data_IF_255501153479
#
_entry.id   IF_255501153479
#
_cell.length_a   1.000
_cell.length_b   1.000
_cell.length_c   1.000
_cell.angle_alpha   90.00
_cell.angle_beta   90.00
_cell.angle_gamma   90.00
#
_symmetry.space_group_name_H-M   'P 1'
#
loop_
_entity.id
_entity.type
_entity.pdbx_description
1 polymer ?
#
# COMPACT_ATOMS: atom_id res chain seq x y z
N UNK A 1 13.72 23.76 -3.23
CA UNK A 1 13.29 22.85 -2.33
C UNK A 1 13.54 21.52 -2.48
N UNK A 2 14.80 20.76 -1.56
CA UNK A 2 14.57 19.35 -1.41
C UNK A 2 13.63 18.74 -1.35
N UNK A 3 13.14 18.33 -2.04
CA UNK A 3 12.03 16.92 -1.37
C UNK A 3 13.02 16.34 -0.49
N UNK A 4 12.29 16.05 0.57
CA UNK A 4 12.50 14.86 1.69
C UNK A 4 12.38 13.61 1.36
N UNK A 5 13.08 12.66 1.60
CA UNK A 5 12.53 11.05 1.41
C UNK A 5 11.68 10.49 1.25
N UNK A 6 10.81 10.85 2.58
CA UNK A 6 9.39 10.73 2.27
C UNK A 6 8.28 11.24 1.51
N UNK A 7 8.68 12.47 0.92
CA UNK A 7 8.27 13.30 -0.10
C UNK A 7 8.15 12.87 -1.37
N UNK A 8 9.81 12.47 -1.69
CA UNK A 8 9.42 11.21 -2.93
C UNK A 8 8.79 10.12 -3.06
N UNK A 9 9.00 9.19 -1.83
CA UNK A 9 7.86 8.06 -1.56
C UNK A 9 6.59 8.59 -1.58
N UNK A 10 6.28 9.24 -1.23
CA UNK A 10 4.54 9.98 -0.79
C UNK A 10 4.24 9.95 -2.43
N UNK A 11 5.16 11.32 -3.56
CA UNK A 11 4.67 11.70 -4.55
C UNK A 11 4.58 10.21 -5.13
N UNK A 12 5.80 9.46 -5.84
CA UNK A 12 5.93 8.83 -6.54
C UNK A 12 5.27 7.54 -6.19
N UNK A 13 4.43 7.01 -5.36
CA UNK A 13 3.77 6.28 -4.63
C UNK A 13 1.75 6.48 -5.36
N UNK A 14 1.73 8.22 -5.38
CA UNK A 14 0.30 8.62 -5.69
C UNK A 14 0.04 8.76 -7.27
N UNK A 15 1.12 8.20 -7.97
CA UNK A 15 0.96 8.39 -9.76
C UNK A 15 1.51 7.02 -9.80
N UNK A 16 1.91 5.68 -9.14
CA UNK A 16 2.19 4.49 -9.30
C UNK A 16 0.70 3.70 -10.07
N UNK A 17 0.94 3.13 -11.50
CA UNK A 17 -0.45 2.67 -12.01
C UNK A 17 0.58 1.50 -12.98
N UNK A 18 0.01 0.76 -13.89
CA UNK A 18 -0.04 -0.58 -14.58
C UNK A 18 1.09 -0.09 -15.58
N UNK A 19 1.21 1.05 -16.12
CA UNK A 19 2.39 1.85 -17.09
C UNK A 19 3.10 2.75 -16.55
N UNK A 20 4.07 2.41 -15.08
CA UNK A 20 4.85 3.32 -14.43
C UNK A 20 5.71 3.78 -14.70
N UNK A 21 5.93 4.84 -14.69
CA UNK A 21 7.37 6.14 -15.12
C UNK A 21 8.02 6.85 -13.90
N UNK A 22 9.14 7.04 -13.47
CA UNK A 22 9.18 7.75 -12.84
C UNK A 22 10.46 8.98 -13.08
N UNK A 23 9.95 9.89 -13.02
CA UNK A 23 10.80 11.24 -14.03
C UNK A 23 11.53 12.19 -12.51
N UNK A 24 12.61 12.04 -12.42
CA UNK A 24 13.79 12.95 -12.07
C UNK A 24 14.65 13.85 -13.36
N UNK A 25 15.06 15.07 -12.60
CA UNK A 25 15.90 16.05 -13.10
C UNK A 25 17.01 15.94 -12.90
N UNK A 26 17.76 14.41 -14.23
CA UNK A 26 19.22 13.75 -13.83
C UNK A 26 20.47 14.90 -13.61
N UNK A 27 20.26 16.23 -13.84
CA UNK A 27 20.81 17.55 -13.68
C UNK A 27 21.30 17.56 -12.37
N UNK A 28 20.52 17.50 -11.54
CA UNK A 28 20.45 17.48 -10.35
C UNK A 28 21.57 16.65 -10.09
N UNK A 29 22.43 16.94 -8.94
CA UNK A 29 23.91 15.97 -8.67
C UNK A 29 23.69 15.25 -7.63
N UNK A 30 21.54 15.16 -6.73
CA UNK A 30 21.68 14.98 -5.64
C UNK A 30 20.75 13.72 -5.97
N UNK A 31 19.98 13.30 -7.08
CA UNK A 31 19.67 11.57 -7.22
C UNK A 31 19.66 10.34 -6.34
N UNK A 32 18.87 10.22 -5.34
CA UNK A 32 19.08 9.09 -4.94
C UNK A 32 18.58 7.67 -5.48
N UNK A 33 19.66 7.21 -5.70
CA UNK A 33 19.57 5.92 -6.84
C UNK A 33 18.61 4.59 -5.76
N UNK A 34 19.03 4.67 -4.67
CA UNK A 34 18.93 3.40 -3.71
C UNK A 34 17.39 4.19 -3.42
N UNK A 35 16.69 4.96 -3.33
CA UNK A 35 15.32 5.62 -3.37
C UNK A 35 14.57 4.69 -4.62
N UNK A 36 15.35 5.42 -5.82
CA UNK A 36 14.63 5.06 -7.26
C UNK A 36 14.36 3.36 -7.71
N UNK A 37 15.73 2.55 -7.08
CA UNK A 37 15.82 1.42 -6.91
C UNK A 37 14.63 0.40 -6.48
N UNK A 38 14.49 0.92 -4.78
CA UNK A 38 13.35 0.29 -3.82
C UNK A 38 12.28 0.75 -4.45
N UNK A 39 11.59 1.78 -5.09
CA UNK A 39 10.25 2.12 -5.55
C UNK A 39 10.23 1.19 -6.68
N UNK A 40 10.82 0.94 -7.37
CA UNK A 40 10.96 0.28 -8.97
C UNK A 40 10.49 -1.29 -8.04
N UNK A 41 11.77 -1.54 -7.14
CA UNK A 41 11.18 -3.16 -6.67
C UNK A 41 9.82 -2.94 -6.14
N UNK A 42 9.53 -2.26 -5.23
CA UNK A 42 8.29 -2.06 -4.76
C UNK A 42 7.03 -1.84 -6.17
N UNK A 43 6.83 -1.39 -6.95
CA UNK A 43 5.86 -1.19 -8.19
C UNK A 43 6.28 -2.20 -8.43
N UNK A 44 7.42 -3.24 -8.75
CA UNK A 44 7.02 -4.64 -9.42
C UNK A 44 6.62 -5.66 -8.43
N UNK A 45 6.46 -5.62 -7.13
CA UNK A 45 5.76 -6.58 -6.07
C UNK A 45 3.85 -6.42 -6.44
N UNK A 46 3.57 -5.11 -7.02
CA UNK A 46 2.57 -4.49 -6.74
C UNK A 46 1.58 -4.32 -8.50
N UNK A 47 2.46 -4.36 -9.37
CA UNK A 47 2.23 -3.95 -10.82
C UNK A 47 0.88 -4.63 -11.02
N UNK A 48 0.79 -6.47 -10.75
CA UNK A 48 -0.18 -7.24 -11.28
C UNK A 48 -1.47 -6.47 -10.65
N UNK A 49 -1.48 -5.86 -8.99
CA UNK A 49 -2.65 -5.45 -8.33
C UNK A 49 -3.45 -4.45 -9.01
N UNK A 50 -2.45 -3.38 -10.16
CA UNK A 50 -3.70 -2.30 -10.42
C UNK A 50 -4.59 -3.24 -11.34
N UNK A 51 -4.42 -4.07 -12.41
CA UNK A 51 -5.33 -5.10 -13.16
C UNK A 51 -6.77 -5.54 -12.18
N UNK A 52 -6.73 -5.72 -10.87
CA UNK A 52 -8.16 -6.23 -10.19
C UNK A 52 -9.01 -4.92 -9.60
N UNK A 53 -9.86 -5.57 -8.70
CA UNK A 53 -10.87 -4.95 -8.50
C UNK A 53 -10.32 -3.72 -7.21
N UNK A 54 -11.14 -2.82 -7.73
CA UNK A 54 -10.96 -1.52 -6.84
C UNK A 54 -11.84 -0.73 -6.19
N UNK A 55 -11.09 -1.08 -4.34
CA UNK A 55 -12.11 -0.36 -3.40
C UNK A 55 -11.87 0.78 -3.09
N UNK A 56 -12.76 1.70 -2.93
CA UNK A 56 -12.35 3.04 -2.04
C UNK A 56 -12.32 2.31 -0.66
N UNK A 57 -11.52 2.43 0.60
CA UNK A 57 -11.15 2.44 1.66
C UNK A 57 -11.60 4.01 2.50
N UNK A 58 -11.51 4.84 1.97
CA UNK A 58 -11.99 6.41 2.76
C UNK A 58 -12.82 6.99 1.47
N UNK A 59 -14.29 7.70 2.10
CA UNK A 59 -14.36 8.79 1.31
C UNK A 59 -13.55 9.45 1.04
N UNK A 60 -14.16 10.27 -0.92
CA UNK A 60 -13.18 10.92 -1.75
C UNK A 60 -13.22 12.39 -1.03
N UNK A 61 -12.09 12.95 -0.64
CA UNK A 61 -11.86 14.16 -0.01
C UNK A 61 -10.54 14.64 -0.80
N UNK A 62 -10.72 16.44 -0.95
CA UNK A 62 -9.81 16.78 -1.80
C UNK A 62 -8.79 17.96 -0.24
N UNK A 63 -9.35 17.52 1.34
CA UNK A 63 -9.13 18.18 2.06
C UNK A 63 -7.49 17.86 2.76
N UNK A 64 -6.60 18.69 2.82
CA UNK A 64 -5.45 17.97 3.20
C UNK A 64 -5.21 17.13 4.60
N UNK A 65 -5.93 17.96 5.39
CA UNK A 65 -6.57 17.36 7.00
C UNK A 65 -7.02 15.65 6.82
N UNK A 66 -7.00 14.92 5.63
CA UNK A 66 -7.83 13.98 5.53
C UNK A 66 -6.47 12.82 5.20
N UNK A 67 -7.00 11.39 5.38
CA UNK A 67 -6.10 10.20 4.96
C UNK A 67 -7.05 10.00 3.59
N UNK A 68 -6.38 9.42 3.06
CA UNK A 68 -6.41 8.90 1.31
C UNK A 68 -6.52 7.38 1.58
N UNK A 69 -7.50 6.52 1.08
CA UNK A 69 -6.83 4.99 1.13
C UNK A 69 -7.75 4.20 -0.12
N UNK A 70 -7.04 3.13 -0.91
CA UNK A 70 -7.80 2.25 -1.79
C UNK A 70 -7.06 1.14 -1.37
N UNK A 71 -7.89 0.01 -1.82
CA UNK A 71 -7.15 -1.51 -2.25
C UNK A 71 -7.37 -1.83 -3.54
N UNK A 72 -6.60 -2.57 -3.94
CA UNK A 72 -6.74 -3.37 -5.07
C UNK A 72 -6.74 -5.04 -5.18
N UNK A 73 -8.03 -5.74 -5.37
CA UNK A 73 -7.97 -7.10 -5.01
C UNK A 73 -7.79 -8.55 -6.50
N UNK A 74 -7.18 -8.87 -5.87
CA UNK A 74 -6.95 -9.91 -7.39
C UNK A 74 -7.64 -12.05 -7.07
N UNK A 75 -8.88 -11.78 -7.01
CA UNK A 75 -9.63 -12.75 -7.02
C UNK A 75 -9.18 -14.02 -7.84
N UNK A 76 -8.99 -13.75 -8.91
CA UNK A 76 -8.62 -14.75 -10.08
C UNK A 76 -7.19 -15.26 -9.70
N UNK A 77 -6.53 -15.31 -8.53
CA UNK A 77 -5.95 -16.17 -8.39
C UNK A 77 -6.40 -17.47 -7.54
N UNK A 78 -7.28 -18.41 -8.27
CA UNK A 78 -7.78 -19.40 -7.80
C UNK A 78 -7.67 -20.16 -6.17
N UNK A 79 -6.26 -20.23 -6.22
CA UNK A 79 -5.27 -20.96 -4.80
C UNK A 79 -4.91 -19.80 -3.85
N UNK A 80 -4.95 -18.83 -4.13
CA UNK A 80 -4.07 -17.65 -3.76
C UNK A 80 -4.32 -16.29 -3.87
N UNK A 81 -5.90 -15.59 -4.25
CA UNK A 81 -6.12 -14.70 -3.72
C UNK A 81 -5.62 -13.41 -2.75
N UNK A 82 -4.76 -12.58 -3.44
CA UNK A 82 -3.82 -11.41 -3.49
C UNK A 82 -4.50 -10.15 -3.36
N UNK A 83 -3.58 -8.86 -3.07
CA UNK A 83 -4.18 -7.98 -3.44
C UNK A 83 -3.29 -6.86 -3.02
N UNK A 84 -2.94 -5.39 -2.65
CA UNK A 84 -2.79 -4.74 -2.19
C UNK A 84 -3.21 -3.19 -1.25
N UNK A 85 -3.34 -2.52 -0.63
CA UNK A 85 -3.71 -1.01 -0.25
C UNK A 85 -2.77 -0.20 -0.41
N UNK A 86 -2.93 0.59 -0.93
CA UNK A 86 -2.43 2.25 -1.17
C UNK A 86 -2.74 3.10 0.38
N UNK A 87 -2.50 3.68 1.00
CA UNK A 87 -2.66 4.62 2.34
C UNK A 87 -1.19 5.52 2.05
N UNK A 88 -2.34 6.96 2.54
CA UNK A 88 -1.53 8.11 2.23
C UNK A 88 -2.29 9.14 3.37
N UNK A 89 -1.33 9.60 4.74
CA UNK A 89 -1.16 10.62 5.28
C UNK A 89 -0.57 11.84 4.23
N UNK A 90 -2.06 12.80 4.58
CA UNK A 90 -1.92 14.39 3.95
C UNK A 90 -0.89 15.10 4.71
N UNK A 91 -0.30 15.72 4.49
CA UNK A 91 0.14 17.05 5.02
C UNK A 91 -0.07 17.76 6.30
N UNK A 92 -1.66 17.62 6.35
CA UNK A 92 -1.86 18.47 7.56
C UNK A 92 -2.59 17.74 8.40
N UNK A 93 -3.05 16.26 7.85
CA UNK A 93 -3.67 15.36 8.64
C UNK A 93 -2.82 14.76 10.16
N UNK A 94 -3.51 15.58 11.20
CA UNK A 94 -3.24 15.33 12.79
C UNK A 94 -3.51 13.68 13.31
N UNK A 95 -3.76 12.78 12.61
CA UNK A 95 -3.96 11.75 12.95
C UNK A 95 -3.01 10.77 12.22
N UNK A 96 -1.85 9.91 12.76
CA UNK A 96 -0.82 9.21 11.98
C UNK A 96 -1.30 7.85 12.52
N UNK A 97 -2.57 7.21 12.33
CA UNK A 97 -3.14 6.26 11.97
C UNK A 97 -4.58 6.30 11.09
N UNK A 98 -4.41 5.15 10.42
CA UNK A 98 -6.07 5.03 9.92
C UNK A 98 -6.84 3.49 9.93
N UNK A 99 -7.86 3.02 10.45
CA UNK A 99 -8.26 1.91 10.44
C UNK A 99 -9.14 1.62 9.05
N UNK A 100 -8.78 0.43 8.52
CA UNK A 100 -9.57 0.61 7.15
C UNK A 100 -10.37 -1.53 7.32
N UNK A 101 -11.21 -1.42 6.49
CA UNK A 101 -12.03 -2.92 6.13
C UNK A 101 -11.57 -3.27 4.59
N UNK A 102 -10.51 -4.28 4.69
CA UNK A 102 -10.65 -4.24 3.29
C UNK A 102 -11.77 -5.44 2.22
N UNK A 103 -12.06 -5.35 1.23
CA UNK A 103 -13.18 -6.23 0.95
C UNK A 103 -12.81 -7.22 0.22
N UNK A 104 -13.63 -8.47 -0.20
CA UNK A 104 -13.67 -9.64 -0.70
C UNK A 104 -12.84 -10.47 -0.21
N UNK A 105 -12.38 -10.21 0.92
CA UNK A 105 -11.79 -11.33 1.42
C UNK A 105 -12.58 -12.43 1.93
N UNK A 106 -11.76 -14.25 1.46
CA UNK A 106 -12.41 -14.83 2.09
C UNK A 106 -12.51 -15.50 3.72
N UNK A 107 -13.38 -15.26 4.47
CA UNK A 107 -13.54 -14.94 5.82
C UNK A 107 -12.98 -16.14 6.98
N UNK A 108 -12.96 -17.02 6.43
CA UNK A 108 -12.10 -18.46 7.57
C UNK A 108 -10.50 -18.61 6.39
N UNK A 109 -10.11 -17.66 5.40
CA UNK A 109 -8.76 -17.62 5.05
C UNK A 109 -7.80 -17.00 5.96
N UNK A 110 -6.58 -17.19 6.30
CA UNK A 110 -6.01 -16.39 6.70
C UNK A 110 -4.79 -16.24 5.72
N UNK A 111 -4.47 -14.55 5.76
CA UNK A 111 -3.74 -13.75 5.23
C UNK A 111 -2.37 -13.05 5.72
N UNK A 112 -1.46 -13.13 4.98
CA UNK A 112 -0.17 -12.73 5.54
C UNK A 112 -0.33 -11.26 4.51
N UNK A 113 0.06 -10.15 5.44
CA UNK A 113 0.07 -8.87 5.31
C UNK A 113 1.46 -8.82 5.39
N UNK A 114 1.65 -7.64 4.71
CA UNK A 114 3.16 -6.97 4.44
C UNK A 114 3.23 -5.48 3.78
N UNK A 115 3.95 -4.63 4.76
CA UNK A 115 3.92 -3.48 4.87
C UNK A 115 5.66 -3.06 4.41
N UNK A 116 5.40 -2.52 2.94
CA UNK A 116 6.82 -2.90 2.11
C UNK A 116 7.91 -1.76 2.72
N UNK A 117 7.81 -1.07 3.70
CA UNK A 117 8.87 -0.25 3.72
C UNK A 117 9.07 -0.25 5.75
N UNK A 118 8.72 -1.61 6.28
CA UNK A 118 9.16 -2.23 7.78
C UNK A 118 9.39 -3.71 7.52
N UNK A 119 10.47 -4.40 8.19
CA UNK A 119 10.49 -5.48 8.30
C UNK A 119 9.38 -6.43 8.50
N UNK A 120 9.35 -7.72 8.30
CA UNK A 120 8.21 -8.96 9.08
C UNK A 120 7.11 -8.59 8.47
N UNK A 121 6.11 -9.56 9.01
CA UNK A 121 4.44 -9.70 8.10
C UNK A 121 3.91 -9.68 9.33
N UNK A 122 2.18 -9.46 9.35
CA UNK A 122 1.57 -10.67 10.38
C UNK A 122 0.26 -11.06 9.93
N UNK A 123 0.08 -12.04 10.25
CA UNK A 123 -1.23 -13.24 9.97
C UNK A 123 -2.72 -12.51 10.57
N UNK A 124 -3.49 -12.35 9.68
CA UNK A 124 -4.91 -12.35 9.73
C UNK A 124 -5.55 -12.91 9.47
N UNK A 125 -6.78 -13.13 9.89
CA UNK A 125 -7.93 -13.81 9.11
C UNK A 125 -8.92 -12.99 8.34
N UNK A 126 -9.19 -13.42 7.01
CA UNK A 126 -10.37 -12.70 6.21
C UNK A 126 -11.61 -11.85 7.60
N UNK A 127 -11.90 -12.37 7.93
CA UNK A 127 -13.12 -12.42 9.60
C UNK A 127 -12.57 -11.05 9.79
N UNK A 128 -11.50 -10.93 10.39
CA UNK A 128 -10.58 -9.88 11.43
C UNK A 128 -10.68 -8.84 10.33
N UNK A 129 -9.68 -9.25 9.31
CA UNK A 129 -9.67 -8.07 8.15
C UNK A 129 -10.87 -7.29 8.09
N UNK A 130 -11.73 -8.11 7.85
CA UNK A 130 -12.93 -7.38 7.63
C UNK A 130 -13.95 -6.58 8.49
N UNK A 131 -14.16 -7.98 9.93
CA UNK A 131 -15.10 -7.13 10.63
C UNK A 131 -14.06 -6.12 11.99
N UNK A 132 -12.96 -6.25 12.10
CA UNK A 132 -12.41 -5.27 13.05
C UNK A 132 -11.64 -4.49 12.17
N UNK A 133 -11.18 -4.70 11.12
CA UNK A 133 -10.32 -3.81 10.60
C UNK A 133 -8.85 -4.01 10.63
N UNK A 134 -7.89 -3.25 9.73
CA UNK A 134 -6.29 -3.01 9.72
C UNK A 134 -6.14 -1.43 9.84
N UNK A 135 -4.91 -1.47 10.54
CA UNK A 135 -4.52 -0.56 11.52
C UNK A 135 -3.80 -0.03 11.03
N UNK A 136 -3.52 0.93 9.95
CA UNK A 136 -2.23 1.46 8.91
C UNK A 136 -1.40 2.67 9.77
N UNK A 137 -0.01 2.51 10.45
CA UNK A 137 0.05 3.82 10.75
C UNK A 137 1.03 4.55 10.21
N UNK A 138 1.40 5.52 10.03
CA UNK A 138 2.45 6.27 9.00
C UNK A 138 2.74 7.72 9.84
N UNK A 139 3.94 7.65 10.06
CA UNK A 139 4.54 8.98 10.59
C UNK A 139 4.73 10.10 10.24
N UNK A 140 5.14 9.89 9.24
CA UNK A 140 5.53 11.03 8.33
C UNK A 140 4.42 11.63 8.00
N UNK A 141 4.55 12.81 7.88
CA UNK A 141 3.39 13.82 7.23
C UNK A 141 3.92 14.87 5.98
N UNK A 142 3.42 14.94 5.08
CA UNK A 142 2.78 13.78 4.17
C UNK A 142 3.54 12.15 4.67
N UNK A 143 3.18 11.46 4.36
CA UNK A 143 3.39 10.09 3.89
C UNK A 143 2.46 9.01 3.72
N UNK A 144 3.10 8.15 3.18
CA UNK A 144 2.82 6.77 2.47
C UNK A 144 2.85 5.55 2.60
N UNK A 145 1.82 4.48 2.76
CA UNK A 145 2.71 3.11 2.83
C UNK A 145 1.65 2.20 1.85
N UNK A 146 2.30 0.91 1.52
CA UNK A 146 2.03 0.01 0.18
C UNK A 146 1.92 -1.13 1.41
N UNK A 147 0.25 -2.26 1.62
CA UNK A 147 0.49 -2.98 2.72
C UNK A 147 -0.08 -3.90 1.12
N UNK A 148 0.87 -5.26 0.90
CA UNK A 148 0.46 -6.21 0.24
C UNK A 148 -0.44 -7.33 1.47
N UNK A 149 -1.10 -8.55 0.53
CA UNK A 149 -1.80 -9.08 1.55
C UNK A 149 -1.70 -10.12 0.60
N UNK A 150 -1.76 -11.64 0.80
CA UNK A 150 -1.73 -13.00 0.15
C UNK A 150 -2.36 -13.77 1.05
N UNK A 151 -3.90 -14.59 0.60
CA UNK A 151 -3.85 -16.14 0.78
C UNK A 151 -2.51 -16.85 1.42
N UNK A 152 -2.61 -17.30 2.74
CA UNK A 152 -1.72 -18.36 3.51
C UNK A 152 -2.28 -19.73 2.47
N UNK A 153 -1.50 -20.46 2.08
CA UNK A 153 -1.49 -21.64 1.05
C UNK A 153 -1.82 -22.81 2.33
N UNK A 154 -2.78 -23.71 2.18
CA UNK A 154 -2.83 -24.80 3.13
C UNK A 154 -1.21 -25.11 3.35
N UNK A 155 -0.77 -25.63 2.62
CA UNK A 155 0.74 -26.52 1.96
C UNK A 155 1.81 -25.15 3.00
N UNK A 156 1.48 -23.94 3.51
CA UNK A 156 2.45 -23.12 3.71
C UNK A 156 2.43 -23.14 5.61
N UNK A 157 1.56 -23.97 5.89
CA UNK A 157 2.00 -24.63 7.34
C UNK A 157 2.39 -25.57 8.00
N UNK A 158 4.01 -25.75 7.39
CA UNK A 158 4.28 -26.77 7.87
C UNK A 158 6.02 -26.25 8.13
#
# INVERSE_FOLDING_TARGET
MMLNMQQYLYQTRSYMCPAFGIQFDIRKNEVDWDIYRRLIRQWRQVADCYLGDYYPMTPYSLLTTDWIAWQFHRPDQPDRPDGMIQAFRREKCSRDSLQIKPNGLEADATYTLTNLDVPGNTEMTGRDLMEKGLVITIQDQPGSAIITYKKLSTTDKK
#
